data_IF_406123813668
#
_entry.id   IF_406123813668
#
_cell.length_a   1.000
_cell.length_b   1.000
_cell.length_c   1.000
_cell.angle_alpha   90.00
_cell.angle_beta   90.00
_cell.angle_gamma   90.00
#
_symmetry.space_group_name_H-M   'P 1'
#
loop_
_entity.id
_entity.type
_entity.pdbx_description
1 polymer ?
#
# COMPACT_ATOMS: atom_id res chain seq x y z
N UNK A 1 -26.59 -12.10 -9.69
CA UNK A 1 -25.23 -11.41 -11.12
C UNK A 1 -24.35 -12.89 -11.06
N UNK A 2 -23.52 -12.99 -12.51
CA UNK A 2 -23.16 -14.25 -12.51
C UNK A 2 -21.39 -13.61 -12.25
N UNK A 3 -20.52 -13.97 -11.44
CA UNK A 3 -19.16 -13.18 -11.09
C UNK A 3 -18.41 -13.06 -12.18
N UNK A 4 -18.30 -12.07 -13.29
CA UNK A 4 -17.11 -12.28 -14.10
C UNK A 4 -15.76 -13.17 -13.93
N UNK A 5 -15.25 -12.59 -12.52
CA UNK A 5 -14.16 -12.99 -12.05
C UNK A 5 -14.07 -13.81 -11.04
N UNK A 6 -14.13 -14.92 -10.53
CA UNK A 6 -13.97 -15.56 -9.31
C UNK A 6 -12.58 -15.60 -8.31
N UNK A 7 -11.76 -15.25 -9.21
CA UNK A 7 -10.38 -14.90 -8.25
C UNK A 7 -9.52 -13.59 -9.33
N UNK A 8 -9.55 -12.78 -7.84
CA UNK A 8 -8.47 -11.87 -8.33
C UNK A 8 -7.35 -11.59 -7.92
N UNK A 9 -5.86 -11.20 -8.47
CA UNK A 9 -4.29 -11.07 -8.27
C UNK A 9 -4.57 -10.04 -8.37
N UNK A 10 -3.36 -9.39 -7.02
CA UNK A 10 -3.30 -8.51 -6.88
C UNK A 10 -1.98 -8.10 -7.86
N UNK A 11 -1.46 -7.14 -8.03
CA UNK A 11 -0.18 -6.35 -8.43
C UNK A 11 0.48 -5.29 -7.79
N UNK A 12 1.13 -5.81 -6.67
CA UNK A 12 1.78 -4.22 -5.37
C UNK A 12 2.86 -4.22 -5.54
N UNK A 13 3.53 -3.19 -5.10
CA UNK A 13 5.26 -3.32 -4.52
C UNK A 13 5.11 -2.35 -3.57
N UNK A 14 6.12 -2.21 -2.68
CA UNK A 14 6.32 -1.64 -1.78
C UNK A 14 5.74 -0.47 -1.13
N UNK A 15 5.87 0.52 -2.11
CA UNK A 15 5.25 1.86 -2.00
C UNK A 15 3.63 1.89 -1.43
N UNK A 16 3.50 3.15 -0.46
CA UNK A 16 2.29 3.24 -0.09
C UNK A 16 0.91 3.40 -0.56
N UNK A 17 1.16 4.11 -1.86
CA UNK A 17 0.17 4.13 -3.51
C UNK A 17 -0.21 2.95 -3.66
N UNK A 18 1.06 1.77 -4.11
CA UNK A 18 0.33 0.70 -4.59
C UNK A 18 -0.20 -0.24 -3.46
N UNK A 19 0.08 -0.18 -2.50
CA UNK A 19 -0.59 -0.86 -1.46
C UNK A 19 -1.90 0.01 -0.78
N UNK A 20 -2.10 0.89 -0.73
CA UNK A 20 -3.59 1.69 -0.97
C UNK A 20 -4.20 1.10 -2.09
N UNK A 21 -4.33 0.94 -3.02
CA UNK A 21 -4.88 0.51 -4.68
C UNK A 21 -5.02 -0.77 -3.91
N UNK A 22 -4.20 -1.91 -3.72
CA UNK A 22 -4.36 -3.24 -3.45
C UNK A 22 -5.55 -3.29 -2.44
N UNK A 23 -5.33 -2.36 -1.26
CA UNK A 23 -6.83 -2.70 -0.11
C UNK A 23 -7.87 -1.98 -0.45
N UNK A 24 -7.44 -1.23 -1.75
CA UNK A 24 -9.11 -0.64 -1.69
C UNK A 24 -9.59 -1.93 -2.71
N UNK A 25 -9.25 -2.70 -3.54
CA UNK A 25 -9.18 -3.99 -4.09
C UNK A 25 -9.79 -4.84 -3.25
N UNK A 26 -8.74 -5.25 -2.21
CA UNK A 26 -9.47 -5.95 -0.78
C UNK A 26 -11.11 -5.58 -0.41
N UNK A 27 -10.97 -4.40 -0.52
CA UNK A 27 -12.28 -3.82 -0.26
C UNK A 27 -14.17 -3.99 -0.82
N UNK A 28 -12.87 -3.84 -2.23
CA UNK A 28 -14.09 -4.32 -3.38
C UNK A 28 -14.35 -5.41 -3.07
N UNK A 29 -13.54 -6.16 -3.04
CA UNK A 29 -13.91 -8.17 -2.98
C UNK A 29 -14.64 -8.27 -1.49
N UNK A 30 -14.25 -7.74 -0.61
CA UNK A 30 -15.17 -7.58 0.69
C UNK A 30 -16.71 -7.28 0.75
N UNK A 31 -16.73 -6.37 -0.12
CA UNK A 31 -18.28 -5.54 -0.74
C UNK A 31 -19.14 -6.40 -1.05
N UNK A 32 -18.49 -7.23 -2.56
CA UNK A 32 -18.94 -8.16 -2.89
C UNK A 32 -19.29 -9.53 -2.98
N UNK A 33 -18.49 -9.94 -1.87
CA UNK A 33 -19.03 -11.13 -1.08
C UNK A 33 -20.11 -11.06 0.25
N UNK A 34 -20.50 -9.70 0.28
CA UNK A 34 -21.44 -9.61 1.08
C UNK A 34 -22.89 -9.15 0.50
N UNK A 35 -22.41 -8.69 -0.99
CA UNK A 35 -23.64 -8.87 -1.60
C UNK A 35 -24.25 -10.41 -2.16
N UNK A 36 -23.47 -11.63 -1.69
CA UNK A 36 -23.68 -13.01 -2.14
C UNK A 36 -22.59 -13.52 -3.27
N UNK A 37 -21.78 -12.60 -3.85
CA UNK A 37 -20.70 -12.96 -4.75
C UNK A 37 -19.96 -14.11 -4.20
N UNK A 38 -19.01 -14.78 -5.02
CA UNK A 38 -18.02 -15.71 -4.92
C UNK A 38 -16.66 -15.20 -5.62
N UNK A 39 -16.89 -14.02 -5.50
CA UNK A 39 -14.91 -13.46 -6.04
C UNK A 39 -14.36 -13.11 -4.67
N UNK A 40 -12.90 -13.86 -4.92
CA UNK A 40 -12.04 -13.80 -3.54
C UNK A 40 -10.38 -13.59 -4.01
N UNK A 41 -9.64 -12.80 -3.13
CA UNK A 41 -8.46 -12.55 -3.82
C UNK A 41 -7.76 -13.80 -3.51
N UNK A 42 -7.52 -14.21 -4.46
CA UNK A 42 -5.71 -15.53 -4.82
C UNK A 42 -4.54 -15.35 -4.17
N UNK A 43 -4.02 -13.75 -4.22
CA UNK A 43 -2.55 -13.27 -3.55
C UNK A 43 -2.19 -12.53 -4.16
N UNK A 44 -0.97 -12.36 -3.99
CA UNK A 44 -0.40 -10.72 -3.91
C UNK A 44 1.01 -11.33 -4.93
N UNK A 45 1.11 -10.76 -5.90
CA UNK A 45 2.39 -10.38 -6.87
C UNK A 45 3.20 -9.30 -6.55
N UNK A 46 4.24 -9.41 -5.91
CA UNK A 46 5.28 -8.32 -5.37
C UNK A 46 6.26 -7.75 -6.79
N UNK A 47 5.74 -6.57 -7.20
CA UNK A 47 6.56 -6.45 -8.39
C UNK A 47 7.31 -5.51 -8.11
N UNK A 48 8.59 -5.05 -9.24
CA UNK A 48 9.59 -4.23 -8.89
C UNK A 48 9.88 -4.67 -6.79
N UNK A 49 10.40 -5.81 -6.71
CA UNK A 49 10.44 -6.04 -4.93
C UNK A 49 11.63 -5.35 -4.85
N UNK A 50 12.09 -4.20 -4.27
CA UNK A 50 13.24 -3.53 -3.88
C UNK A 50 13.68 -3.99 -2.26
N UNK A 51 13.08 -5.11 -1.58
CA UNK A 51 13.35 -5.70 -0.45
C UNK A 51 13.13 -5.08 1.07
N UNK A 52 12.13 -3.99 0.52
CA UNK A 52 12.05 -3.26 2.22
C UNK A 52 11.17 -4.33 2.99
N UNK A 53 10.17 -4.53 2.29
CA UNK A 53 9.07 -5.73 2.84
C UNK A 53 7.38 -5.51 3.34
N UNK A 54 7.31 -4.06 3.18
CA UNK A 54 6.13 -3.34 3.85
C UNK A 54 4.68 -4.41 2.52
N UNK A 55 5.09 -4.88 1.21
CA UNK A 55 4.22 -5.63 0.60
C UNK A 55 3.69 -6.54 1.22
N UNK A 56 4.91 -7.76 1.20
CA UNK A 56 5.33 -8.63 2.41
C UNK A 56 4.15 -8.63 3.40
N UNK A 57 4.42 -7.93 4.31
CA UNK A 57 4.20 -7.20 5.69
C UNK A 57 2.21 -6.98 5.41
N UNK A 58 1.65 -6.55 4.18
CA UNK A 58 0.70 -6.32 3.92
C UNK A 58 -0.48 -7.67 3.63
N UNK A 59 0.46 -8.06 2.33
CA UNK A 59 -0.43 -9.40 2.23
C UNK A 59 -0.28 -10.70 3.50
N UNK A 60 0.31 -10.20 4.55
CA UNK A 60 0.07 -11.13 6.11
C UNK A 60 -1.39 -10.33 6.50
N UNK A 61 -0.66 -9.33 6.41
CA UNK A 61 -2.11 -8.38 7.47
C UNK A 61 -3.28 -8.34 6.75
N UNK A 62 -3.54 -8.48 5.63
CA UNK A 62 -4.90 -8.71 4.99
C UNK A 62 -5.60 -10.53 4.47
N UNK A 63 -4.03 -11.14 5.56
CA UNK A 63 -4.75 -12.45 5.05
C UNK A 63 -5.03 -13.10 3.44
N UNK A 64 -3.73 -12.82 2.67
CA UNK A 64 -3.52 -13.11 1.15
C UNK A 64 -1.91 -13.57 1.25
N UNK A 65 -2.13 -15.01 0.12
CA UNK A 65 -0.59 -15.86 0.05
C UNK A 65 0.06 -14.43 -0.81
N UNK A 66 1.57 -14.82 -0.82
CA UNK A 66 2.13 -13.90 -1.82
C UNK A 66 2.66 -15.09 -3.30
N UNK A 67 2.17 -14.71 -4.35
CA UNK A 67 1.99 -15.01 -5.28
C UNK A 67 3.74 -16.10 -5.76
N UNK A 68 4.25 -14.38 -5.91
CA UNK A 68 5.55 -14.25 -6.42
C UNK A 68 6.11 -13.00 -5.76
N UNK A 69 7.54 -13.05 -5.72
CA UNK A 69 8.31 -11.61 -5.56
C UNK A 69 9.39 -11.22 -6.89
N UNK A 70 8.86 -10.50 -8.10
CA UNK A 70 9.61 -9.83 -8.91
C UNK A 70 10.61 -8.91 -8.54
N UNK A 71 11.69 -8.74 -8.80
CA UNK A 71 12.80 -8.16 -7.74
C UNK A 71 12.77 -6.60 -8.88
N UNK A 72 13.40 -5.69 -8.50
CA UNK A 72 13.55 -4.30 -9.19
C UNK A 72 15.04 -4.86 -10.14
N UNK A 73 14.52 -4.94 -10.84
CA UNK A 73 15.51 -5.99 -11.78
C UNK A 73 15.77 -4.29 -13.26
N UNK A 74 17.06 -4.11 -13.36
CA UNK A 74 17.11 -3.14 -14.34
C UNK A 74 16.91 -3.42 -16.02
N UNK A 75 17.81 -5.15 -15.94
CA UNK A 75 17.63 -5.70 -17.59
C UNK A 75 15.90 -6.06 -17.89
N UNK A 76 15.45 -6.56 -16.38
CA UNK A 76 13.99 -7.04 -16.84
C UNK A 76 13.02 -5.85 -16.81
N UNK A 77 13.73 -4.42 -16.27
CA UNK A 77 12.60 -3.54 -16.45
C UNK A 77 12.84 -2.85 -18.03
N UNK A 78 14.50 -2.95 -18.37
CA UNK A 78 14.14 -2.89 -20.05
C UNK A 78 13.57 -3.43 -20.95
N UNK A 79 13.85 -4.99 -20.71
CA UNK A 79 12.82 -6.29 -21.56
C UNK A 79 11.56 -5.97 -21.53
N UNK A 80 10.64 -5.22 -20.46
CA UNK A 80 9.77 -5.07 -20.77
C UNK A 80 9.48 -3.87 -21.27
N UNK A 81 9.94 -2.68 -21.10
CA UNK A 81 9.83 -1.63 -21.96
C UNK A 81 10.12 -1.54 -22.92
N UNK A 82 10.81 -2.99 -23.90
CA UNK A 82 10.82 -2.89 -24.97
C UNK A 82 10.23 -3.75 -25.65
N UNK A 83 8.96 -4.79 -24.80
CA UNK A 83 7.92 -5.35 -24.87
C UNK A 83 8.34 -7.22 -25.43
N UNK A 84 9.62 -7.20 -24.51
CA UNK A 84 10.16 -8.70 -25.08
C UNK A 84 9.45 -9.47 -23.98
N UNK A 85 9.27 -10.81 -24.04
CA UNK A 85 8.36 -11.55 -22.93
C UNK A 85 9.58 -12.79 -22.55
N UNK A 86 9.33 -12.33 -21.34
CA UNK A 86 10.56 -12.52 -20.17
C UNK A 86 10.15 -13.58 -19.44
N UNK A 87 9.25 -13.96 -19.21
CA UNK A 87 8.77 -15.73 -18.70
C UNK A 87 8.60 -16.39 -19.79
N UNK A 88 9.68 -16.70 -20.64
CA UNK A 88 9.92 -17.58 -21.91
C UNK A 88 10.77 -18.59 -20.87
N UNK A 89 11.10 -20.21 -20.89
CA UNK A 89 12.06 -21.27 -20.49
C UNK A 89 13.31 -21.22 -20.68
N UNK A 90 13.62 -20.24 -21.48
CA UNK A 90 14.92 -19.91 -22.32
C UNK A 90 15.44 -18.42 -21.80
N UNK A 91 14.44 -17.67 -20.46
CA UNK A 91 15.02 -16.59 -20.30
C UNK A 91 15.36 -16.81 -18.55
N UNK A 92 15.77 -15.83 -18.17
CA UNK A 92 16.87 -15.98 -16.77
C UNK A 92 15.46 -16.33 -15.71
N UNK A 93 14.58 -15.59 -16.21
CA UNK A 93 13.36 -15.50 -15.41
C UNK A 93 12.44 -16.10 -15.14
N UNK A 94 12.69 -17.15 -16.36
CA UNK A 94 11.35 -18.42 -16.66
C UNK A 94 11.18 -18.93 -15.75
N UNK A 95 11.84 -19.78 -14.64
CA UNK A 95 11.23 -20.29 -13.38
C UNK A 95 10.81 -19.59 -12.73
N UNK A 96 11.11 -18.01 -12.40
CA UNK A 96 10.41 -17.58 -11.75
C UNK A 96 8.88 -16.97 -11.78
N UNK A 97 8.83 -16.75 -13.25
CA UNK A 97 7.50 -16.72 -14.24
C UNK A 97 6.60 -17.92 -14.14
N UNK A 98 7.19 -19.42 -14.13
CA UNK A 98 6.89 -20.93 -14.02
C UNK A 98 6.22 -21.01 -12.47
N UNK A 99 6.82 -20.73 -11.47
CA UNK A 99 6.25 -20.82 -10.51
C UNK A 99 5.33 -20.04 -9.98
N UNK A 100 4.98 -18.71 -10.47
CA UNK A 100 4.01 -17.59 -10.76
C UNK A 100 2.85 -18.33 -11.14
N UNK A 101 2.70 -18.75 -12.39
CA UNK A 101 1.96 -19.53 -13.03
C UNK A 101 0.87 -21.28 -12.48
N UNK A 102 2.06 -21.66 -11.42
CA UNK A 102 1.72 -22.91 -10.56
C UNK A 102 1.22 -21.92 -9.02
N UNK A 103 1.72 -21.42 -8.48
CA UNK A 103 0.91 -20.75 -7.61
C UNK A 103 -0.17 -20.16 -8.01
N UNK A 104 -0.20 -19.38 -8.86
CA UNK A 104 -1.94 -18.74 -9.18
C UNK A 104 -2.80 -19.88 -9.82
N UNK A 105 -2.46 -20.92 -10.55
CA UNK A 105 -3.25 -22.22 -10.53
C UNK A 105 -4.10 -23.01 -9.37
N UNK A 106 -3.25 -22.93 -8.30
CA UNK A 106 -3.39 -23.66 -6.89
C UNK A 106 -4.29 -22.74 -6.28
N UNK A 107 -3.29 -21.50 -6.06
CA UNK A 107 -4.11 -20.69 -5.08
C UNK A 107 -5.63 -20.58 -4.68
N UNK A 108 -6.59 -20.32 -3.90
CA UNK A 108 -7.85 -20.64 -3.64
C UNK A 108 -8.23 -19.28 -3.49
N UNK A 109 -9.36 -18.34 -4.07
CA UNK A 109 -10.56 -17.45 -3.87
C UNK A 109 -10.42 -17.20 -2.22
N UNK A 110 -9.35 -16.48 -1.78
CA UNK A 110 -9.81 -15.97 -0.43
C UNK A 110 -10.43 -14.72 -0.04
N UNK A 111 -10.78 -14.57 0.95
CA UNK A 111 -11.72 -13.76 1.83
C UNK A 111 -10.68 -12.55 2.13
N UNK A 112 -10.01 -11.38 1.80
CA UNK A 112 -9.00 -10.84 2.69
C UNK A 112 -9.78 -10.00 3.74
N UNK A 113 -9.00 -9.57 4.58
CA UNK A 113 -9.23 -8.56 5.24
C UNK A 113 -8.62 -7.30 5.51
N UNK A 114 -9.81 -6.44 4.73
CA UNK A 114 -8.50 -4.87 4.34
C UNK A 114 -8.50 -4.24 5.84
N UNK A 115 -7.21 -3.37 5.49
CA UNK A 115 -7.00 -2.50 6.85
C UNK A 115 -7.89 -1.26 6.62
N UNK A 116 -7.44 -0.24 7.46
CA UNK A 116 -8.22 0.68 7.81
C UNK A 116 -6.64 1.80 7.19
N UNK A 117 -6.96 2.73 7.51
CA UNK A 117 -5.86 3.99 6.85
C UNK A 117 -4.83 4.00 8.36
N UNK A 118 -5.37 3.63 9.60
CA UNK A 118 -3.97 3.56 10.49
C UNK A 118 -3.45 2.26 10.23
N UNK A 119 -4.14 1.39 9.70
CA UNK A 119 -3.30 -0.23 10.08
C UNK A 119 -2.86 -0.09 8.11
N UNK A 120 -3.28 0.72 7.14
CA UNK A 120 -2.24 0.72 6.35
C UNK A 120 -0.87 2.27 6.73
N UNK A 121 -1.13 2.45 7.41
CA UNK A 121 -0.22 3.79 7.71
C UNK A 121 1.10 2.78 8.90
N UNK A 122 0.41 1.62 9.24
CA UNK A 122 1.48 1.06 10.31
C UNK A 122 2.41 0.33 9.74
N UNK A 123 2.30 -0.08 8.33
CA UNK A 123 3.13 -0.64 7.74
C UNK A 123 4.69 -0.26 7.52
N UNK A 124 4.00 1.09 7.58
CA UNK A 124 5.69 1.76 7.14
C UNK A 124 6.40 2.64 8.19
N UNK A 125 7.64 3.11 7.64
CA UNK A 125 7.79 3.56 8.45
C UNK A 125 7.75 5.60 9.00
N UNK A 126 7.31 5.64 10.62
CA UNK A 126 6.81 6.70 10.35
C UNK A 126 7.40 7.91 10.01
N UNK A 127 8.65 8.10 9.20
CA UNK A 127 9.21 8.98 8.18
C UNK A 127 8.84 9.43 6.72
N UNK A 128 7.51 7.74 6.85
CA UNK A 128 7.23 7.72 4.99
C UNK A 128 5.99 8.53 5.36
N UNK A 129 5.44 7.99 6.27
CA UNK A 129 4.51 8.31 6.22
C UNK A 129 3.93 9.99 6.94
N UNK A 130 4.99 10.85 7.98
CA UNK A 130 4.70 11.66 7.90
C UNK A 130 4.39 11.66 9.60
N UNK A 131 3.54 10.66 10.18
CA UNK A 131 3.93 10.47 11.70
C UNK A 131 4.76 11.35 12.50
N UNK A 132 6.17 11.88 12.32
CA UNK A 132 6.83 11.76 12.98
C UNK A 132 7.15 13.44 12.58
N UNK A 133 6.12 13.89 11.96
CA UNK A 133 6.11 15.21 11.72
C UNK A 133 5.52 16.06 13.32
N UNK A 134 6.67 16.59 13.66
CA UNK A 134 6.33 17.41 15.05
C UNK A 134 5.76 18.91 14.48
N UNK A 135 4.60 18.91 14.65
CA UNK A 135 3.40 20.17 14.40
C UNK A 135 3.75 21.31 15.25
N UNK A 136 4.62 22.18 14.66
CA UNK A 136 4.61 23.90 15.34
C UNK A 136 3.67 24.79 15.40
N UNK A 137 3.03 24.72 16.40
CA UNK A 137 1.42 25.96 16.78
C UNK A 137 1.78 27.12 15.85
N UNK A 138 0.80 27.20 15.07
CA UNK A 138 0.84 28.73 14.16
C UNK A 138 1.16 29.92 15.32
N UNK A 139 2.39 30.58 14.72
CA UNK A 139 2.49 31.93 15.65
C UNK A 139 0.97 32.64 15.66
N UNK A 140 0.91 34.06 15.89
CA UNK A 140 -0.28 35.07 15.92
C UNK A 140 0.16 36.00 14.39
N UNK A 141 1.35 35.91 13.90
CA UNK A 141 2.05 35.99 12.60
C UNK A 141 1.53 35.41 11.71
N UNK A 142 1.28 34.42 11.93
CA UNK A 142 1.07 33.13 10.69
C UNK A 142 -0.45 33.19 10.45
N UNK A 143 -1.22 32.89 12.05
CA UNK A 143 -2.52 33.30 11.33
C UNK A 143 -3.24 34.33 11.37
N UNK A 144 -2.64 35.76 11.57
CA UNK A 144 -3.25 37.33 11.30
C UNK A 144 -2.92 38.23 10.23
N UNK A 145 -1.01 37.40 9.88
CA UNK A 145 -0.45 38.14 9.01
C UNK A 145 -0.21 39.91 8.96
N UNK A 146 -0.76 40.87 8.56
CA UNK A 146 -0.87 42.35 8.30
C UNK A 146 -1.55 42.64 9.61
N UNK A 147 -2.36 42.10 9.77
CA UNK A 147 -3.59 41.95 10.99
C UNK A 147 -2.90 41.72 12.93
N UNK A 148 -1.80 41.21 12.77
CA UNK A 148 -1.26 40.87 14.04
C UNK A 148 -0.78 42.09 14.65
N UNK A 149 -1.32 42.57 15.62
CA UNK A 149 -0.79 43.16 15.92
C UNK A 149 -0.88 43.23 17.93
N UNK A 150 0.35 43.85 18.60
CA UNK A 150 0.56 43.56 19.66
C UNK A 150 -0.79 43.81 20.80
N UNK A 151 -1.38 43.15 21.61
CA UNK A 151 -2.72 43.56 22.52
C UNK A 151 -1.50 44.30 23.81
N UNK A 152 -2.22 45.08 23.76
CA UNK A 152 -1.79 45.42 25.29
C UNK A 152 -2.32 45.04 26.46
N UNK A 153 -1.93 44.30 27.16
CA UNK A 153 -1.81 43.42 28.45
C UNK A 153 -2.17 44.15 29.33
N UNK A 154 -3.90 43.80 29.85
CA UNK A 154 -4.73 44.54 31.09
C UNK A 154 -3.90 44.12 32.07
N UNK A 155 -2.89 42.99 32.48
CA UNK A 155 -2.33 42.46 33.12
C UNK A 155 -2.07 43.15 34.42
N UNK A 156 -2.73 43.32 35.84
CA UNK A 156 -2.69 44.00 37.17
C UNK A 156 -0.98 43.36 37.55
N UNK A 157 -0.25 43.72 37.30
CA UNK A 157 0.96 43.26 38.46
C UNK A 157 0.79 44.25 39.58
N UNK A 158 0.70 43.16 40.96
CA UNK A 158 0.28 43.96 42.16
C UNK A 158 2.48 44.05 42.91
N UNK A 159 2.26 45.25 43.56
CA UNK A 159 3.55 45.70 44.16
C UNK A 159 3.91 45.01 45.58
N UNK A 160 4.75 43.78 45.88
CA UNK A 160 4.91 43.25 46.47
C UNK A 160 5.30 43.90 48.06
N UNK A 161 4.65 44.92 48.74
CA UNK A 161 5.10 45.65 49.59
C UNK A 161 4.80 44.95 50.92
#
# INVERSE_FOLDING_TARGET
ARDMAQKVILVGSNDLQSLYVANNVCSAVEYFRKLGGNVGVAGLVINKDDGTGEAAAFAKAVDIPILASIPQNDDLRKKSANYQIVGTAQSEWGALFAGLGDNVAEAPPVRPAPLDQDGLLGLFDASETGGDVVLEPATDMDMRGKNAKPRESLEVIYDDA
#
